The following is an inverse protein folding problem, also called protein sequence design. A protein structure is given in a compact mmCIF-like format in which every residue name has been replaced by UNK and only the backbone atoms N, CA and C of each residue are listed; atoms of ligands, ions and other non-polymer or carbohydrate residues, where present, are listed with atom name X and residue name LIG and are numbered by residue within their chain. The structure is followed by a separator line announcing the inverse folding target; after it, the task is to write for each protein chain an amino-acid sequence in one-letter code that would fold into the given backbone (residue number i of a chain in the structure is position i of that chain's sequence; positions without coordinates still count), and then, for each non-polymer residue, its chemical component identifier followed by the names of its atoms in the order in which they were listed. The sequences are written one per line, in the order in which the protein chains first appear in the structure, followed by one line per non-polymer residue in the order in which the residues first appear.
data_IF_719970886706
#
_entry.id   IF_719970886706
#
_cell.length_a   1.000
_cell.length_b   1.000
_cell.length_c   1.000
_cell.angle_alpha   90.00
_cell.angle_beta   90.00
_cell.angle_gamma   90.00
#
_symmetry.space_group_name_H-M   'P 1'
#
loop_
_entity.id
_entity.type
_entity.pdbx_description
1 polymer ?
#
# COMPACT_ATOMS: atom_id res chain seq x y z
N UNK A 1 33.64 9.65 -0.86
CA UNK A 1 33.87 8.66 -1.90
C UNK A 1 32.27 8.07 -2.12
N UNK A 2 31.77 7.93 -3.32
CA UNK A 2 30.36 7.21 -3.41
C UNK A 2 30.76 5.88 -3.82
N UNK A 3 30.62 4.39 -3.48
CA UNK A 3 30.95 3.58 -3.90
C UNK A 3 29.42 2.78 -4.39
N UNK A 4 29.42 2.60 -5.70
CA UNK A 4 27.64 2.32 -6.52
C UNK A 4 28.06 0.65 -6.20
N UNK A 5 27.52 0.20 -5.96
CA UNK A 5 27.36 -0.93 -5.49
C UNK A 5 26.07 -2.20 -6.21
N UNK A 6 26.37 -2.79 -7.51
CA UNK A 6 25.72 -3.35 -8.29
C UNK A 6 24.86 -4.27 -7.51
N UNK A 7 23.55 -4.22 -7.58
CA UNK A 7 22.10 -4.81 -7.01
C UNK A 7 22.41 -5.88 -7.54
N UNK A 8 22.34 -6.98 -7.43
CA UNK A 8 22.03 -8.59 -7.74
C UNK A 8 20.60 -9.09 -7.32
N UNK A 9 19.88 -10.25 -7.69
CA UNK A 9 19.09 -10.81 -7.72
C UNK A 9 19.70 -11.89 -6.83
N UNK A 10 19.28 -12.00 -5.61
CA UNK A 10 19.79 -13.45 -4.50
C UNK A 10 19.39 -14.66 -4.85
N UNK A 11 18.55 -14.78 -6.13
CA UNK A 11 18.26 -16.61 -6.32
C UNK A 11 19.38 -16.49 -7.34
N UNK A 12 19.53 -15.81 -8.17
CA UNK A 12 20.37 -16.20 -9.52
C UNK A 12 21.45 -15.24 -9.47
N UNK A 13 21.64 -14.38 -8.69
CA UNK A 13 22.83 -12.87 -9.34
C UNK A 13 22.74 -12.17 -10.44
N UNK A 14 22.01 -12.52 -10.98
CA UNK A 14 21.81 -11.53 -12.13
C UNK A 14 21.40 -10.16 -11.97
N UNK A 15 21.92 -9.27 -12.41
CA UNK A 15 22.31 -7.81 -11.92
C UNK A 15 20.65 -7.13 -12.27
N UNK A 16 20.23 -6.65 -10.96
CA UNK A 16 19.41 -5.67 -11.17
C UNK A 16 18.98 -4.46 -11.97
N UNK A 17 18.43 -4.06 -13.14
CA UNK A 17 18.11 -2.77 -13.48
C UNK A 17 17.59 -1.79 -13.15
N UNK A 18 18.37 -1.43 -11.64
CA UNK A 18 17.79 0.12 -11.00
C UNK A 18 17.85 0.91 -11.10
N UNK A 19 17.17 1.64 -10.98
CA UNK A 19 16.50 3.10 -11.39
C UNK A 19 16.59 3.86 -9.84
N UNK A 20 17.64 4.93 -10.09
CA UNK A 20 17.80 5.64 -8.97
C UNK A 20 16.83 5.80 -7.50
N UNK A 21 15.48 5.80 -7.70
CA UNK A 21 14.42 5.93 -6.59
C UNK A 21 13.75 5.29 -6.57
N UNK A 22 14.01 3.74 -7.70
CA UNK A 22 13.40 2.25 -7.50
C UNK A 22 13.70 1.71 -6.13
N UNK A 23 13.24 0.94 -5.30
CA UNK A 23 13.67 -0.01 -4.19
C UNK A 23 12.82 -0.98 -4.30
N UNK A 24 12.01 -1.84 -5.21
CA UNK A 24 11.57 -3.27 -5.35
C UNK A 24 11.72 -3.54 -6.65
N UNK A 25 11.69 -4.50 -7.00
CA UNK A 25 12.12 -5.16 -8.31
C UNK A 25 11.93 -6.91 -8.29
N UNK A 26 11.16 -6.99 -9.53
CA UNK A 26 11.00 -8.70 -10.05
C UNK A 26 12.14 -8.87 -10.87
N UNK A 27 13.09 -9.73 -10.31
CA UNK A 27 14.28 -10.05 -11.23
C UNK A 27 13.39 -10.90 -12.67
N UNK A 28 14.01 -10.30 -13.96
CA UNK A 28 13.58 -10.52 -15.29
C UNK A 28 14.30 -12.14 -15.51
N UNK A 29 15.04 -12.53 -14.89
CA UNK A 29 15.32 -14.14 -15.19
C UNK A 29 15.03 -15.32 -14.32
N UNK A 30 14.67 -15.16 -13.05
CA UNK A 30 13.55 -16.03 -12.43
C UNK A 30 12.58 -15.78 -11.64
N UNK A 31 12.06 -14.56 -11.69
CA UNK A 31 11.01 -14.00 -11.39
C UNK A 31 11.09 -13.48 -9.73
N UNK A 32 12.26 -13.93 -9.08
CA UNK A 32 11.87 -13.37 -7.82
C UNK A 32 11.73 -12.08 -7.46
N UNK A 33 11.25 -11.66 -6.33
CA UNK A 33 10.58 -10.65 -5.94
C UNK A 33 12.25 -9.97 -5.01
N UNK A 34 12.00 -8.44 -4.82
CA UNK A 34 13.07 -8.20 -4.50
C UNK A 34 13.05 -6.79 -4.19
N UNK A 35 13.40 -6.51 -2.34
CA UNK A 35 12.92 -5.03 -1.73
C UNK A 35 14.39 -4.41 -1.35
N UNK A 36 14.94 -3.32 -1.62
CA UNK A 36 15.63 -2.66 -1.13
C UNK A 36 15.69 -2.28 -0.04
N UNK A 37 16.25 -2.78 1.52
CA UNK A 37 16.31 -2.10 2.64
C UNK A 37 17.15 -1.48 2.95
N UNK A 38 17.06 -0.07 3.22
CA UNK A 38 18.23 0.83 3.80
C UNK A 38 19.52 0.11 4.70
N UNK A 39 18.97 -0.43 5.54
CA UNK A 39 19.82 -1.07 6.77
C UNK A 39 20.90 -2.86 6.45
N UNK A 40 19.64 -3.08 5.97
CA UNK A 40 19.99 -4.62 5.53
C UNK A 40 20.60 -4.89 3.76
N UNK A 41 20.46 -4.01 3.10
CA UNK A 41 20.40 -4.43 1.64
C UNK A 41 18.89 -4.90 1.03
N UNK A 42 19.63 -5.80 -0.08
CA UNK A 42 18.32 -6.37 -0.58
C UNK A 42 17.97 -7.78 0.04
N UNK A 43 16.72 -7.79 0.26
CA UNK A 43 16.01 -8.49 0.50
C UNK A 43 15.15 -9.30 -0.32
N UNK A 44 14.26 -10.25 0.07
CA UNK A 44 13.52 -11.31 -0.67
C UNK A 44 12.03 -10.74 -0.13
N UNK A 45 11.15 -10.20 -1.43
CA UNK A 45 9.94 -9.57 -0.78
C UNK A 45 9.12 -10.23 -2.23
N UNK A 46 7.60 -10.74 -1.17
CA UNK A 46 6.19 -11.54 -2.36
C UNK A 46 5.79 -10.24 -3.33
N UNK A 47 5.39 -10.39 -4.43
CA UNK A 47 5.08 -10.02 -5.41
C UNK A 47 4.00 -10.72 -6.02
N UNK A 48 2.89 -10.24 -6.00
CA UNK A 48 1.75 -10.69 -6.85
C UNK A 48 1.15 -9.87 -8.02
N UNK A 49 0.55 -10.58 -9.00
CA UNK A 49 0.28 -9.82 -9.88
C UNK A 49 -1.40 -10.22 -10.61
N UNK A 50 -2.30 -8.94 -10.27
CA UNK A 50 -3.60 -9.70 -10.17
C UNK A 50 -4.25 -10.00 -11.78
N UNK A 51 -4.63 -11.16 -11.86
CA UNK A 51 -5.67 -11.75 -13.14
C UNK A 51 -6.09 -10.73 -13.76
N UNK A 52 -6.23 -9.43 -13.24
CA UNK A 52 -7.69 -9.00 -14.26
C UNK A 52 -6.50 -7.41 -15.05
N UNK A 53 -5.28 -7.67 -15.02
CA UNK A 53 -4.33 -7.07 -15.94
C UNK A 53 -4.50 -7.14 -17.04
N UNK A 54 -4.82 -6.58 -18.24
CA UNK A 54 -4.98 -6.42 -19.57
C UNK A 54 -3.62 -7.15 -20.36
N UNK A 55 -3.69 -8.18 -21.21
CA UNK A 55 -2.31 -8.51 -21.75
C UNK A 55 -1.47 -7.34 -22.47
N UNK A 56 -0.35 -6.78 -22.35
CA UNK A 56 0.81 -5.96 -22.85
C UNK A 56 0.39 -4.36 -22.34
N UNK A 57 -0.89 -4.45 -20.96
CA UNK A 57 -0.41 -3.61 -20.87
C UNK A 57 0.48 -3.41 -19.44
N UNK A 58 0.70 -2.02 -18.64
CA UNK A 58 0.98 -1.98 -17.53
C UNK A 58 0.24 -1.79 -16.48
N UNK A 59 0.78 -2.50 -15.18
CA UNK A 59 0.16 -2.61 -13.39
C UNK A 59 0.53 -1.47 -13.01
N UNK A 60 -0.09 -1.11 -11.88
CA UNK A 60 -0.03 -0.50 -11.00
C UNK A 60 0.40 -0.80 -9.42
N UNK A 61 1.69 -0.81 -9.11
CA UNK A 61 2.04 -1.36 -8.05
C UNK A 61 1.66 -0.87 -6.47
N UNK A 62 1.41 -1.60 -5.66
CA UNK A 62 0.18 -1.08 -4.42
C UNK A 62 1.16 -2.19 -3.74
N UNK A 63 1.40 -1.62 -2.38
CA UNK A 63 1.58 -2.16 -0.93
C UNK A 63 0.16 -2.46 -0.49
N UNK A 64 0.23 -3.80 -0.09
CA UNK A 64 -1.45 -4.34 0.45
C UNK A 64 -1.16 -4.86 1.81
N UNK A 65 -2.01 -4.13 2.74
CA UNK A 65 -1.65 -4.17 4.08
C UNK A 65 -3.14 -4.78 4.68
N UNK A 66 -3.29 -5.65 5.50
CA UNK A 66 -4.19 -6.02 6.43
C UNK A 66 -3.61 -4.92 8.02
N UNK A 67 -5.10 -4.36 7.91
CA UNK A 67 -5.21 -3.55 9.23
C UNK A 67 -6.47 -3.59 10.35
N UNK A 68 -6.19 -3.31 11.19
CA UNK A 68 -6.80 -3.61 12.69
C UNK A 68 -7.35 -2.03 13.04
N UNK A 69 -8.56 -1.42 13.14
CA UNK A 69 -8.81 0.17 13.37
C UNK A 69 -9.45 0.05 14.46
N UNK A 70 -9.27 0.77 15.51
CA UNK A 70 -9.84 0.95 16.75
C UNK A 70 -10.49 2.83 17.04
N UNK A 71 -11.48 3.13 16.48
CA UNK A 71 -11.79 4.49 16.69
C UNK A 71 -12.04 5.31 18.43
N UNK A 72 -11.90 6.19 18.11
CA UNK A 72 -12.71 6.86 19.75
C UNK A 72 -13.06 7.99 19.13
N UNK A 73 -14.44 8.34 18.98
CA UNK A 73 -14.81 9.80 18.18
C UNK A 73 -15.44 10.94 18.94
N UNK A 74 -15.34 12.09 19.25
CA UNK A 74 -16.20 12.81 19.52
C UNK A 74 -16.60 13.87 18.88
N UNK A 75 -17.85 14.11 18.56
CA UNK A 75 -18.98 15.35 17.80
C UNK A 75 -19.30 16.02 18.79
N UNK A 76 -19.88 17.53 18.29
CA UNK A 76 -20.61 18.55 18.76
C UNK A 76 -22.00 18.14 18.84
N UNK A 77 -22.63 17.49 19.51
CA UNK A 77 -24.24 16.83 20.07
C UNK A 77 -24.17 15.51 20.64
N UNK A 78 -25.06 14.93 21.30
CA UNK A 78 -25.34 13.73 22.29
C UNK A 78 -24.86 12.89 20.64
N UNK A 79 -24.25 11.64 21.59
CA UNK A 79 -23.92 10.48 20.83
C UNK A 79 -24.77 10.31 19.93
N UNK A 80 -24.44 10.22 18.39
CA UNK A 80 -25.63 9.98 17.39
C UNK A 80 -25.21 8.74 16.29
N UNK A 81 -26.11 8.48 15.23
CA UNK A 81 -26.11 7.35 14.46
C UNK A 81 -24.78 7.43 13.32
N UNK A 82 -24.06 8.56 13.18
CA UNK A 82 -22.70 8.28 12.66
C UNK A 82 -21.93 8.05 13.29
N UNK A 83 -21.66 7.76 14.35
CA UNK A 83 -20.46 7.46 15.17
C UNK A 83 -20.69 5.70 15.20
N UNK A 84 -22.02 5.32 15.47
CA UNK A 84 -22.38 3.66 15.21
C UNK A 84 -22.17 3.57 13.89
N UNK A 85 -22.06 4.04 12.82
CA UNK A 85 -21.87 3.62 11.49
C UNK A 85 -20.32 3.64 11.80
N UNK A 86 -19.74 4.99 11.88
CA UNK A 86 -18.32 4.27 11.99
C UNK A 86 -17.49 3.62 12.61
N UNK A 87 -18.61 3.01 13.57
CA UNK A 87 -17.67 1.78 14.31
C UNK A 87 -17.61 0.59 13.94
N UNK A 88 -19.45 0.75 13.03
CA UNK A 88 -19.69 -0.50 12.57
C UNK A 88 -18.86 -0.84 11.37
N UNK A 89 -17.89 0.28 10.45
CA UNK A 89 -17.35 0.50 9.43
C UNK A 89 -16.05 0.16 9.61
N UNK A 90 -15.54 0.38 10.84
CA UNK A 90 -14.01 0.02 11.19
C UNK A 90 -13.86 -1.50 11.76
N UNK A 91 -15.29 -2.12 12.82
CA UNK A 91 -15.02 -2.96 13.29
C UNK A 91 -14.71 -4.61 12.62
N UNK A 92 -14.64 -4.45 11.56
CA UNK A 92 -14.10 -5.71 10.46
C UNK A 92 -12.66 -4.81 10.08
N UNK A 93 -11.84 -5.74 10.07
CA UNK A 93 -10.53 -5.80 9.30
C UNK A 93 -10.47 -5.81 8.16
N UNK A 94 -9.76 -3.78 7.47
CA UNK A 94 -9.57 -3.46 6.49
C UNK A 94 -8.52 -3.85 5.63
N UNK A 95 -8.41 -4.23 4.19
CA UNK A 95 -7.29 -4.17 3.75
C UNK A 95 -6.90 -2.57 3.05
N UNK A 96 -5.74 -2.31 3.09
CA UNK A 96 -5.17 -0.94 2.74
C UNK A 96 -4.20 -0.96 1.20
N UNK A 97 -5.01 -0.38 0.68
CA UNK A 97 -4.28 -0.10 -0.81
C UNK A 97 -3.21 0.92 -0.98
N UNK A 98 -1.68 1.04 -0.65
CA UNK A 98 -1.19 2.68 -0.46
C UNK A 98 -0.31 2.23 -1.94
N UNK A 99 -0.56 3.07 -2.72
CA UNK A 99 0.29 3.28 -4.05
C UNK A 99 1.81 3.12 -4.04
N UNK A 100 2.54 2.38 -4.63
CA UNK A 100 3.91 2.05 -4.15
C UNK A 100 4.62 2.31 -5.32
N UNK A 101 4.28 3.54 -6.05
CA UNK A 101 4.92 4.08 -7.08
C UNK A 101 4.48 5.75 -6.61
N UNK A 102 5.29 6.63 -7.31
CA UNK A 102 5.57 8.19 -7.00
C UNK A 102 3.84 8.61 -7.14
N UNK A 103 3.16 9.33 -6.52
CA UNK A 103 2.09 10.15 -7.11
C UNK A 103 2.27 10.90 -6.09
N UNK A 104 1.44 12.10 -5.77
CA UNK A 104 1.11 12.83 -4.75
C UNK A 104 -0.07 12.78 -4.03
N UNK A 105 -0.12 13.48 -2.61
CA UNK A 105 -0.80 12.81 -1.22
C UNK A 105 -2.56 12.89 -2.01
N UNK A 106 -2.64 13.74 -2.90
CA UNK A 106 -4.26 14.04 -2.95
C UNK A 106 -4.49 12.80 -3.85
N UNK A 107 -3.90 11.97 -4.60
CA UNK A 107 -3.90 10.88 -5.51
C UNK A 107 -3.67 9.56 -4.31
N UNK A 108 -3.17 9.65 -3.32
CA UNK A 108 -2.86 8.56 -2.65
C UNK A 108 -3.90 8.53 -1.72
N UNK A 109 -4.49 9.25 -1.09
CA UNK A 109 -5.81 9.57 -0.18
C UNK A 109 -6.35 9.13 -1.00
N UNK A 110 -7.24 9.54 -2.59
CA UNK A 110 -7.85 8.91 -3.13
C UNK A 110 -8.32 7.63 -3.75
N UNK A 111 -7.03 7.23 -4.22
CA UNK A 111 -6.77 5.97 -4.58
C UNK A 111 -6.83 4.77 -3.24
N UNK A 112 -6.11 4.99 -2.20
CA UNK A 112 -6.66 4.19 -0.56
C UNK A 112 -8.18 4.07 -0.36
N UNK A 113 -8.86 5.24 -0.11
CA UNK A 113 -10.01 5.46 -0.22
C UNK A 113 -11.18 4.78 -0.85
N UNK A 114 -11.16 4.86 -2.03
CA UNK A 114 -11.46 4.46 -2.82
C UNK A 114 -11.60 2.47 -3.06
N UNK A 115 -10.18 2.13 -2.87
CA UNK A 115 -9.94 0.93 -2.79
C UNK A 115 -10.33 -0.04 -1.39
N UNK A 116 -10.49 1.16 -0.67
CA UNK A 116 -10.71 0.71 1.10
C UNK A 116 -12.20 0.25 0.82
N UNK A 117 -13.18 1.40 0.05
CA UNK A 117 -14.74 1.08 0.21
C UNK A 117 -14.60 0.05 -1.05
N UNK A 118 -14.27 -0.21 -2.06
CA UNK A 118 -14.58 -0.91 -2.63
C UNK A 118 -13.16 -2.22 -3.29
N UNK A 119 -12.81 -2.82 -2.25
CA UNK A 119 -11.65 -3.76 -2.88
C UNK A 119 -11.98 -4.70 -3.58
N UNK A 120 -10.34 -4.98 -4.57
CA UNK A 120 -10.38 -5.73 -5.74
C UNK A 120 -10.57 -6.93 -5.36
N UNK A 121 -11.00 -7.68 -5.79
CA UNK A 121 -10.69 -8.93 -5.51
C UNK A 121 -9.37 -9.57 -5.88
N UNK A 122 -8.62 -10.14 -4.94
CA UNK A 122 -6.72 -10.43 -5.07
C UNK A 122 -7.26 -12.08 -6.10
N UNK A 123 -6.98 -12.00 -6.96
CA UNK A 123 -7.01 -13.65 -7.71
C UNK A 123 -5.05 -13.28 -8.73
N UNK A 124 -4.39 -14.54 -8.01
CA UNK A 124 -3.19 -14.33 -8.52
C UNK A 124 -3.19 -14.06 -10.17
N UNK A 125 -2.46 -13.75 -10.90
CA UNK A 125 -2.30 -13.75 -12.64
C UNK A 125 -1.28 -13.98 -13.26
N UNK A 126 -0.73 -13.57 -14.57
CA UNK A 126 0.76 -13.84 -14.82
C UNK A 126 1.42 -12.28 -14.46
N UNK A 127 2.95 -12.62 -14.21
CA UNK A 127 3.37 -11.68 -14.30
C UNK A 127 3.45 -10.44 -15.46
N UNK A 128 3.22 -8.88 -15.42
CA UNK A 128 3.19 -8.36 -16.09
C UNK A 128 4.33 -6.89 -16.34
N UNK A 129 4.08 -5.70 -16.99
CA UNK A 129 5.51 -4.77 -16.54
C UNK A 129 4.28 -4.18 -15.73
N UNK A 130 5.21 -3.32 -15.10
CA UNK A 130 4.30 -2.54 -13.66
C UNK A 130 5.21 -1.00 -13.86
N UNK A 131 4.71 0.11 -13.07
CA UNK A 131 5.45 0.76 -12.51
C UNK A 131 6.73 0.83 -11.83
N UNK A 132 7.50 1.89 -11.73
CA UNK A 132 8.32 1.54 -10.60
C UNK A 132 8.10 1.68 -9.28
N UNK A 133 8.32 1.18 -8.61
CA UNK A 133 8.01 0.80 -6.96
C UNK A 133 9.17 1.58 -6.43
N UNK A 134 8.71 2.87 -5.96
CA UNK A 134 9.26 4.31 -5.22
C UNK A 134 8.85 4.16 -3.61
N UNK A 135 8.00 3.94 -3.46
CA UNK A 135 7.20 4.45 -2.02
C UNK A 135 7.70 3.51 -0.61
N UNK A 136 8.65 3.64 -0.05
CA UNK A 136 9.28 2.72 0.98
C UNK A 136 8.05 1.88 2.25
N UNK A 137 8.12 0.59 2.55
CA UNK A 137 7.58 0.52 3.25
C UNK A 137 7.24 0.88 4.61
N UNK A 138 8.09 1.76 5.21
CA UNK A 138 7.93 2.72 6.40
C UNK A 138 6.87 3.43 6.35
N UNK A 139 6.36 4.43 4.81
CA UNK A 139 5.67 5.11 4.60
C UNK A 139 4.40 4.57 4.84
N UNK A 140 4.34 3.10 4.94
CA UNK A 140 2.86 2.91 4.49
C UNK A 140 2.11 3.13 5.61
N UNK A 141 2.69 2.79 7.02
CA UNK A 141 1.99 3.52 8.20
C UNK A 141 1.51 4.73 8.23
N UNK A 142 2.30 5.71 8.20
CA UNK A 142 1.76 7.45 7.74
C UNK A 142 0.56 7.62 6.66
N UNK A 143 0.88 6.77 5.57
CA UNK A 143 -0.20 6.96 4.56
C UNK A 143 -1.48 6.10 4.97
N UNK A 144 -1.60 5.14 5.49
CA UNK A 144 -2.87 4.70 5.82
C UNK A 144 -3.50 5.39 6.87
N UNK A 145 -2.82 6.19 8.06
CA UNK A 145 -3.37 7.06 8.94
C UNK A 145 -4.34 8.22 8.21
N UNK A 146 -3.61 8.97 7.34
CA UNK A 146 -3.76 10.20 6.08
C UNK A 146 -5.01 8.96 5.26
N UNK A 147 -5.46 7.89 4.82
CA UNK A 147 -6.21 7.46 4.29
C UNK A 147 -7.54 7.17 5.66
N UNK A 148 -6.99 7.00 6.77
CA UNK A 148 -8.24 6.65 8.02
C UNK A 148 -9.03 7.98 7.96
N UNK A 149 -7.88 9.34 8.22
CA UNK A 149 -8.19 10.98 8.68
C UNK A 149 -9.38 11.35 7.41
N UNK A 150 -9.16 11.14 6.26
CA UNK A 150 -9.42 11.56 4.87
C UNK A 150 -11.25 10.77 4.91
N UNK A 151 -11.76 9.34 5.18
CA UNK A 151 -12.52 8.56 5.35
C UNK A 151 -14.01 9.53 6.27
N UNK A 152 -12.93 9.56 7.60
CA UNK A 152 -13.52 10.20 8.89
C UNK A 152 -14.03 11.71 8.53
N UNK A 153 -13.14 12.52 7.64
CA UNK A 153 -13.61 14.11 7.50
C UNK A 153 -14.55 13.75 6.79
N UNK A 154 -14.59 13.25 5.46
CA UNK A 154 -15.43 13.32 4.56
C UNK A 154 -16.85 12.84 5.18
N UNK A 155 -17.05 12.20 6.76
CA UNK A 155 -18.69 12.04 7.27
C UNK A 155 -19.28 13.60 7.16
N UNK A 156 -20.48 13.96 6.55
CA UNK A 156 -20.89 15.19 6.63
C UNK A 156 -21.48 15.67 8.73
N UNK A 157 -20.79 15.37 9.53
CA UNK A 157 -20.94 15.64 11.26
C UNK A 157 -20.02 16.32 11.41
N UNK A 158 -20.15 16.69 12.86
CA UNK A 158 -19.52 17.64 13.31
C UNK A 158 -18.91 17.60 14.65
N UNK A 159 -17.21 16.82 13.76
CA UNK A 159 -16.36 16.12 14.42
C UNK A 159 -15.56 16.65 15.30
N UNK A 160 -15.14 16.77 16.73
CA UNK A 160 -14.60 17.79 17.71
C UNK A 160 -13.13 17.22 17.51
N UNK A 161 -12.89 15.82 17.92
CA UNK A 161 -11.82 15.05 18.27
C UNK A 161 -12.07 13.68 17.55
N UNK A 162 -11.00 12.65 16.97
CA UNK A 162 -11.04 11.92 16.39
C UNK A 162 -9.78 11.13 16.88
N UNK A 163 -9.36 10.42 17.77
CA UNK A 163 -8.23 9.04 18.30
C UNK A 163 -8.31 7.83 17.82
N UNK A 164 -7.26 7.63 17.31
CA UNK A 164 -7.34 5.66 17.27
C UNK A 164 -6.08 5.20 17.08
N UNK A 165 -6.19 3.71 17.32
CA UNK A 165 -5.31 2.98 17.31
C UNK A 165 -5.37 2.17 15.44
N UNK A 166 -4.10 2.06 14.80
CA UNK A 166 -4.03 1.24 14.05
C UNK A 166 -2.76 0.41 13.97
N UNK A 167 -3.61 -0.86 13.34
CA UNK A 167 -2.63 -2.05 13.31
C UNK A 167 -2.50 -2.65 12.59
N UNK A 168 -1.00 -2.62 11.59
CA UNK A 168 -0.67 -3.16 10.34
C UNK A 168 -0.57 -4.35 10.56
N UNK A 169 -0.53 -5.16 9.51
CA UNK A 169 -0.11 -6.73 9.58
C UNK A 169 1.26 -6.44 8.35
N UNK A 170 1.89 -7.38 8.29
CA UNK A 170 3.26 -7.33 7.11
C UNK A 170 2.64 -7.34 5.86
N UNK A 171 2.97 -6.16 4.89
CA UNK A 171 2.85 -5.64 3.86
C UNK A 171 3.17 -6.26 2.67
N UNK A 172 2.33 -7.08 1.52
CA UNK A 172 2.42 -7.65 0.53
C UNK A 172 2.63 -6.33 -0.96
N UNK A 173 3.54 -7.17 -1.86
CA UNK A 173 3.11 -6.11 -3.13
C UNK A 173 2.16 -6.82 -3.88
N UNK A 174 1.23 -5.84 -4.31
CA UNK A 174 0.56 -6.56 -5.65
C UNK A 174 0.45 -5.39 -6.54
N UNK A 175 0.49 -6.13 -7.84
CA UNK A 175 0.35 -5.05 -9.21
C UNK A 175 -0.75 -5.38 -9.42
N UNK A 176 -1.63 -4.38 -9.76
CA UNK A 176 -3.12 -4.45 -9.64
C UNK A 176 -3.25 -3.60 -11.01
N UNK A 177 -4.38 -3.61 -11.74
CA UNK A 177 -4.94 -3.11 -12.94
C UNK A 177 -4.79 -1.20 -13.36
#
# INVERSE_FOLDING_TARGET
MIELIALKCLRCETPIPAAPDEIAWVCQRCGQGLLLDEVKGVSSQAFNFAAGIPQGKRGNPFWVVGGNLRLNRQTYGAFGKKDDEAAQFWVTPRRFFIPAFTCDLETTVNLGTALLRDPPHLAPGTPVPFLPITVHPQDIFPLAEFIVVAIEAERKDSLREISFTLELRAAELWVLP
#
